data_IF_707566875465
#
_entry.id   IF_707566875465
#
_cell.length_a   1.000
_cell.length_b   1.000
_cell.length_c   1.000
_cell.angle_alpha   90.00
_cell.angle_beta   90.00
_cell.angle_gamma   90.00
#
_symmetry.space_group_name_H-M   'P 1'
#
loop_
_entity.id
_entity.type
_entity.pdbx_description
1 polymer ?
#
# COMPACT_ATOMS: atom_id res chain seq x y z
N UNK A 1 -8.27 -25.29 -5.69
CA UNK A 1 -7.09 -25.27 -6.85
C UNK A 1 -6.48 -24.05 -7.22
N UNK A 2 -5.45 -24.56 -7.68
CA UNK A 2 -4.78 -22.90 -8.06
C UNK A 2 -5.12 -23.11 -9.79
N UNK A 3 -4.79 -21.84 -9.96
CA UNK A 3 -4.35 -21.08 -11.63
C UNK A 3 -3.73 -21.16 -12.11
N UNK A 4 -3.24 -22.39 -13.30
CA UNK A 4 -2.09 -23.05 -13.43
C UNK A 4 -1.70 -22.64 -14.98
N UNK A 5 -3.03 -21.67 -15.29
CA UNK A 5 -2.79 -21.35 -17.20
C UNK A 5 -3.00 -20.08 -17.18
N UNK A 6 -2.78 -19.46 -18.32
CA UNK A 6 -3.29 -18.15 -18.83
C UNK A 6 -2.36 -17.41 -17.71
N UNK A 7 -2.92 -15.73 -18.14
CA UNK A 7 -1.76 -14.13 -17.37
C UNK A 7 -1.95 -14.25 -15.95
N UNK A 8 -3.16 -14.89 -15.60
CA UNK A 8 -3.67 -14.70 -14.17
C UNK A 8 -2.43 -16.01 -13.32
N UNK A 9 -2.02 -16.90 -13.83
CA UNK A 9 -1.21 -17.77 -13.80
C UNK A 9 -0.94 -17.67 -11.84
N UNK A 10 -1.17 -18.34 -11.27
CA UNK A 10 -1.14 -18.71 -9.54
C UNK A 10 0.20 -19.33 -9.38
N UNK A 11 1.02 -18.90 -7.87
CA UNK A 11 2.15 -19.83 -7.67
C UNK A 11 1.26 -21.03 -7.01
N UNK A 12 1.81 -22.28 -7.71
CA UNK A 12 2.01 -23.56 -7.59
C UNK A 12 1.89 -23.71 -6.16
N UNK A 13 3.67 -23.71 -6.00
CA UNK A 13 4.89 -23.93 -4.89
C UNK A 13 4.21 -22.94 -3.77
N UNK A 14 3.45 -22.11 -3.68
CA UNK A 14 3.01 -21.59 -2.49
C UNK A 14 2.02 -22.14 -2.24
N UNK A 15 1.00 -22.68 -2.71
CA UNK A 15 -0.12 -23.22 -2.27
C UNK A 15 0.40 -24.38 -1.88
N UNK A 16 1.56 -25.22 -2.26
CA UNK A 16 1.77 -26.69 -1.99
C UNK A 16 2.43 -26.48 -0.32
N UNK A 17 3.53 -25.45 -0.50
CA UNK A 17 4.03 -24.71 0.89
C UNK A 17 2.67 -24.61 2.18
N UNK A 18 1.62 -23.93 1.77
CA UNK A 18 0.23 -23.71 2.37
C UNK A 18 -0.30 -25.20 2.86
N UNK A 19 -0.15 -26.17 1.77
CA UNK A 19 -0.94 -27.42 2.12
C UNK A 19 0.08 -28.16 3.02
N UNK A 20 1.07 -28.31 3.01
CA UNK A 20 2.40 -28.86 3.52
C UNK A 20 2.51 -28.30 5.15
N UNK A 21 2.00 -27.04 5.22
CA UNK A 21 1.63 -26.47 6.63
C UNK A 21 0.76 -26.99 7.67
N UNK A 22 -0.66 -26.64 6.79
CA UNK A 22 -1.76 -27.74 6.88
C UNK A 22 -1.60 -28.98 7.43
N UNK A 23 -0.83 -29.77 6.25
CA UNK A 23 -0.67 -31.66 6.81
C UNK A 23 -0.07 -31.20 8.02
N UNK A 24 0.96 -30.50 8.22
CA UNK A 24 1.90 -30.51 9.64
C UNK A 24 1.08 -30.37 10.87
N UNK A 25 0.75 -29.38 10.79
CA UNK A 25 -0.55 -29.18 11.83
C UNK A 25 -1.74 -30.33 11.90
N UNK A 26 -2.16 -30.29 11.41
CA UNK A 26 -3.54 -31.48 11.55
C UNK A 26 -3.15 -32.56 11.55
N UNK A 27 -2.17 -33.06 11.22
CA UNK A 27 -1.32 -34.67 10.66
C UNK A 27 -2.83 -35.59 10.44
N UNK A 28 -3.52 -35.29 9.06
CA UNK A 28 -4.49 -35.59 9.00
C UNK A 28 -4.22 -37.47 8.63
N UNK A 29 -4.90 -38.46 9.37
CA UNK A 29 -4.85 -39.70 9.02
C UNK A 29 -5.46 -40.23 8.50
N UNK A 30 -5.06 -41.23 6.78
CA UNK A 30 -6.49 -41.48 6.10
C UNK A 30 -7.06 -40.79 5.59
N UNK A 31 -7.68 -41.10 4.48
CA UNK A 31 -8.14 -40.59 3.20
C UNK A 31 -9.59 -39.17 3.92
N UNK A 32 -10.34 -39.74 4.35
CA UNK A 32 -11.24 -38.32 4.94
C UNK A 32 -11.14 -37.50 5.41
N UNK A 33 -9.52 -37.66 6.38
CA UNK A 33 -8.91 -36.70 6.79
C UNK A 33 -7.99 -35.69 6.32
N UNK A 34 -7.45 -36.17 5.02
CA UNK A 34 -7.01 -36.11 4.31
C UNK A 34 -7.09 -34.82 3.45
N UNK A 35 -8.80 -35.40 2.83
CA UNK A 35 -9.36 -34.82 1.88
C UNK A 35 -10.23 -33.20 2.55
N UNK A 36 -9.79 -33.10 4.09
CA UNK A 36 -10.74 -32.73 4.62
C UNK A 36 -9.55 -31.07 4.74
N UNK A 37 -8.10 -31.70 4.99
CA UNK A 37 -6.88 -30.59 5.14
C UNK A 37 -6.64 -30.19 3.57
N UNK A 38 -6.83 -30.72 2.67
CA UNK A 38 -7.00 -30.55 1.30
C UNK A 38 -8.23 -29.51 0.79
N UNK A 39 -9.22 -29.61 1.00
CA UNK A 39 -10.57 -28.89 0.84
C UNK A 39 -9.93 -27.36 1.50
N UNK A 40 -9.78 -27.55 3.23
CA UNK A 40 -9.26 -26.65 3.80
C UNK A 40 -8.41 -25.50 2.89
N UNK A 41 -6.84 -26.13 2.77
CA UNK A 41 -5.57 -25.19 2.00
C UNK A 41 -6.42 -24.89 0.57
N UNK A 42 -6.88 -25.61 -0.01
CA UNK A 42 -8.43 -24.99 -1.29
C UNK A 42 -9.25 -23.51 -0.72
N UNK A 43 -9.84 -23.71 0.19
CA UNK A 43 -10.03 -22.48 1.06
C UNK A 43 -9.68 -21.36 0.86
N UNK A 44 -8.49 -21.53 2.18
CA UNK A 44 -7.10 -20.11 2.41
C UNK A 44 -7.02 -19.83 1.18
N UNK A 45 -6.52 -20.41 0.05
CA UNK A 45 -5.98 -20.12 -1.48
C UNK A 45 -6.97 -19.34 -1.62
N UNK A 46 -8.72 -19.59 -1.74
CA UNK A 46 -9.55 -18.63 -2.72
C UNK A 46 -9.62 -16.93 -1.48
N UNK A 47 -9.62 -17.39 -0.10
CA UNK A 47 -9.22 -16.21 0.36
C UNK A 47 -8.17 -15.27 0.31
N UNK A 48 -6.99 -15.75 0.00
CA UNK A 48 -6.04 -15.27 -0.70
C UNK A 48 -5.95 -15.11 -1.79
N UNK A 49 -6.38 -15.34 -3.04
CA UNK A 49 -6.77 -14.92 -4.17
C UNK A 49 -7.63 -13.26 -3.89
N UNK A 50 -8.77 -13.52 -3.25
CA UNK A 50 -9.75 -12.54 -2.97
C UNK A 50 -9.04 -11.06 -2.52
N UNK A 51 -8.15 -11.50 -1.36
CA UNK A 51 -7.32 -10.31 -1.26
C UNK A 51 -6.06 -9.88 -2.57
N UNK A 52 -5.90 -10.75 -3.23
CA UNK A 52 -5.47 -10.10 -4.57
C UNK A 52 -5.65 -9.30 -5.41
N UNK A 53 -7.12 -9.77 -5.27
CA UNK A 53 -8.18 -9.11 -6.44
C UNK A 53 -8.31 -7.61 -5.92
N UNK A 54 -8.98 -7.42 -4.51
CA UNK A 54 -8.81 -6.36 -3.99
C UNK A 54 -7.50 -5.26 -3.83
N UNK A 55 -6.37 -6.12 -3.32
CA UNK A 55 -5.15 -5.00 -4.06
C UNK A 55 -5.33 -4.83 -5.23
N UNK A 56 -5.27 -5.92 -5.87
CA UNK A 56 -5.08 -5.43 -7.74
C UNK A 56 -5.89 -4.14 -8.02
N UNK A 57 -7.62 -4.44 -7.58
CA UNK A 57 -8.32 -3.18 -7.75
C UNK A 57 -8.07 -1.91 -7.18
N UNK A 58 -7.32 -2.06 -5.66
CA UNK A 58 -7.17 -0.50 -5.53
C UNK A 58 -6.08 -0.09 -5.89
N UNK A 59 -4.75 -0.96 -6.17
CA UNK A 59 -3.33 -0.32 -6.99
C UNK A 59 -4.00 0.36 -8.53
N UNK A 60 -5.08 -0.36 -9.16
CA UNK A 60 -5.34 0.10 -10.71
C UNK A 60 -5.67 1.31 -10.53
N UNK A 61 -6.61 1.55 -9.34
CA UNK A 61 -7.66 2.57 -9.10
C UNK A 61 -6.58 3.91 -8.69
N UNK A 62 -5.84 3.60 -7.80
CA UNK A 62 -4.40 4.15 -7.04
C UNK A 62 -3.02 4.90 -7.91
N UNK A 63 -3.82 4.71 -9.44
CA UNK A 63 -2.80 5.58 -10.68
C UNK A 63 -1.97 6.67 -10.18
N UNK A 64 -1.75 7.04 -8.82
CA UNK A 64 -1.14 8.56 -8.52
C UNK A 64 -0.54 8.88 -9.43
N UNK A 65 -0.92 10.34 -9.97
CA UNK A 65 -0.07 11.10 -10.53
C UNK A 65 1.58 11.05 -10.25
N UNK A 66 2.48 10.72 -10.64
CA UNK A 66 3.93 10.49 -10.14
C UNK A 66 4.22 12.02 -10.17
N UNK A 67 5.13 11.89 -8.67
CA UNK A 67 5.84 13.53 -8.76
C UNK A 67 6.59 14.14 -9.35
N UNK A 68 5.98 15.23 -10.24
CA UNK A 68 6.41 15.70 -11.61
C UNK A 68 7.61 16.08 -10.62
N UNK A 69 8.66 16.58 -11.93
CA UNK A 69 10.25 16.69 -11.80
C UNK A 69 10.38 18.39 -11.75
N UNK A 70 11.37 18.89 -11.27
CA UNK A 70 11.42 20.15 -11.19
C UNK A 70 10.40 20.88 -12.16
N UNK A 71 10.20 22.04 -12.01
CA UNK A 71 9.85 22.90 -12.78
C UNK A 71 10.87 23.10 -14.21
N UNK A 72 10.30 22.71 -15.53
CA UNK A 72 11.21 22.32 -16.66
C UNK A 72 11.10 23.84 -17.36
N UNK A 73 12.09 23.86 -18.32
CA UNK A 73 12.50 25.57 -19.39
C UNK A 73 11.35 25.17 -20.23
N UNK A 74 10.53 24.28 -20.55
CA UNK A 74 9.59 23.68 -21.43
C UNK A 74 8.55 24.91 -21.12
N UNK A 75 8.21 24.46 -19.62
CA UNK A 75 6.61 24.89 -18.61
C UNK A 75 6.98 26.53 -18.66
N UNK A 76 8.39 27.27 -18.26
CA UNK A 76 8.89 28.16 -18.38
C UNK A 76 8.59 29.38 -19.36
N UNK A 77 8.80 28.71 -20.93
CA UNK A 77 8.29 29.13 -22.09
C UNK A 77 7.02 29.26 -22.24
N UNK A 78 6.12 28.25 -21.86
CA UNK A 78 4.93 28.49 -21.78
C UNK A 78 4.00 29.24 -20.59
N UNK A 79 4.48 30.21 -19.69
CA UNK A 79 4.16 30.65 -18.30
C UNK A 79 3.84 32.12 -19.27
N UNK A 80 2.41 33.16 -18.83
CA UNK A 80 1.97 34.10 -19.13
C UNK A 80 3.18 35.20 -19.47
N UNK A 81 3.54 35.29 -20.57
CA UNK A 81 4.28 36.86 -20.39
C UNK A 81 3.66 37.84 -20.92
N UNK A 82 3.95 39.03 -20.58
CA UNK A 82 4.88 40.13 -19.59
C UNK A 82 3.96 40.28 -18.37
N UNK A 83 2.90 40.05 -18.40
CA UNK A 83 1.83 40.95 -17.38
C UNK A 83 1.35 40.29 -16.03
N UNK A 84 2.43 40.30 -15.05
CA UNK A 84 2.13 40.10 -14.07
C UNK A 84 1.20 38.75 -13.19
N UNK A 85 1.21 37.75 -13.92
CA UNK A 85 0.42 36.64 -13.96
C UNK A 85 1.71 35.42 -13.53
N UNK A 86 2.42 35.38 -14.23
CA UNK A 86 3.31 34.45 -14.34
C UNK A 86 3.86 33.66 -12.98
N UNK A 87 4.52 34.81 -11.93
CA UNK A 87 4.49 34.72 -10.72
C UNK A 87 3.81 34.43 -9.71
N UNK A 88 2.62 34.60 -9.74
CA UNK A 88 0.70 34.30 -8.88
C UNK A 88 0.63 32.78 -9.41
N UNK A 89 0.68 32.01 -10.70
CA UNK A 89 1.02 30.70 -11.19
C UNK A 89 1.75 29.96 -10.90
N UNK A 90 3.34 30.57 -10.41
CA UNK A 90 4.75 29.88 -9.69
C UNK A 90 4.06 30.06 -8.17
N UNK A 91 3.56 30.67 -7.29
CA UNK A 91 2.96 30.62 -5.99
C UNK A 91 1.82 29.60 -5.78
N UNK A 92 1.68 29.49 -6.63
CA UNK A 92 -0.14 28.14 -6.22
C UNK A 92 0.80 27.07 -6.29
N UNK A 93 2.14 26.54 -6.34
CA UNK A 93 2.37 25.04 -6.41
C UNK A 93 3.89 24.84 -5.43
N UNK A 94 4.34 24.18 -5.10
CA UNK A 94 5.62 23.67 -4.08
C UNK A 94 6.61 24.03 -4.99
N UNK A 95 6.30 22.78 -6.63
CA UNK A 95 7.14 23.05 -7.37
C UNK A 95 7.87 24.67 -7.93
N UNK A 96 6.49 25.18 -8.40
CA UNK A 96 6.55 27.22 -8.76
C UNK A 96 7.40 27.68 -7.57
N UNK A 97 7.58 27.48 -6.32
CA UNK A 97 7.82 28.25 -5.30
C UNK A 97 9.48 27.74 -5.12
N UNK A 98 9.52 26.49 -5.00
CA UNK A 98 11.32 26.19 -5.82
C UNK A 98 11.77 26.81 -6.87
N UNK A 99 10.89 27.04 -7.73
CA UNK A 99 11.82 27.41 -8.59
C UNK A 99 11.95 29.08 -8.49
N UNK A 100 10.72 29.71 -8.19
CA UNK A 100 11.11 31.33 -7.53
C UNK A 100 12.37 31.28 -6.66
N UNK A 101 12.41 30.89 -5.55
CA UNK A 101 13.47 30.58 -4.95
C UNK A 101 14.89 30.30 -5.62
N UNK A 102 14.84 29.87 -6.37
CA UNK A 102 16.18 29.29 -7.29
C UNK A 102 16.78 30.68 -8.22
N UNK A 103 15.54 31.76 -8.70
CA UNK A 103 15.26 32.85 -9.20
C UNK A 103 15.81 34.03 -8.10
N UNK A 104 15.45 33.75 -6.98
CA UNK A 104 15.82 34.87 -5.72
C UNK A 104 17.21 34.46 -5.55
N UNK A 105 18.03 33.23 -5.45
CA UNK A 105 19.22 32.75 -5.48
C UNK A 105 20.36 33.54 -6.18
N UNK A 106 19.47 33.58 -7.67
CA UNK A 106 20.43 33.76 -8.66
C UNK A 106 20.59 35.36 -8.60
N UNK A 107 19.16 36.04 -8.19
CA UNK A 107 19.10 37.31 -8.15
C UNK A 107 20.55 38.28 -6.93
N UNK A 108 20.41 37.35 -6.25
CA UNK A 108 20.89 37.40 -4.76
C UNK A 108 22.91 37.47 -5.38
N UNK A 109 22.74 36.67 -5.75
CA UNK A 109 24.65 36.50 -6.42
C UNK A 109 25.00 37.45 -7.81
N UNK A 110 24.14 37.73 -8.37
CA UNK A 110 24.15 38.73 -9.32
C UNK A 110 24.17 40.29 -8.98
N UNK A 111 23.68 40.82 -7.44
CA UNK A 111 23.50 41.82 -6.98
C UNK A 111 25.22 41.76 -6.21
N UNK A 112 25.52 40.61 -5.36
CA UNK A 112 26.85 40.46 -5.02
C UNK A 112 27.90 40.44 -5.97
N UNK A 113 27.81 39.90 -7.00
CA UNK A 113 28.97 40.02 -7.84
C UNK A 113 29.48 41.43 -8.46
N UNK A 114 28.08 41.28 -9.38
CA UNK A 114 27.74 42.84 -10.14
C UNK A 114 27.77 43.78 -9.97
N UNK A 115 26.55 44.00 -8.75
CA UNK A 115 25.86 45.48 -8.13
C UNK A 115 24.60 45.68 -8.99
N UNK A 116 24.16 44.63 -10.00
CA UNK A 116 22.97 44.93 -11.01
C UNK A 116 22.63 43.41 -11.14
N UNK A 117 21.13 43.16 -11.04
CA UNK A 117 20.35 42.38 -11.28
C UNK A 117 19.65 42.21 -12.51
N UNK A 118 20.43 41.06 -13.59
CA UNK A 118 19.96 40.77 -14.79
C UNK A 118 17.62 41.14 -14.69
N UNK A 119 17.67 41.73 -16.37
CA UNK A 119 16.54 41.77 -16.81
C UNK A 119 15.37 40.69 -16.43
N UNK A 120 16.31 39.41 -16.77
CA UNK A 120 16.03 38.22 -17.06
C UNK A 120 14.84 37.61 -15.58
N UNK A 121 16.04 37.78 -14.45
CA UNK A 121 15.75 37.66 -13.03
C UNK A 121 14.56 38.18 -12.62
N UNK A 122 14.47 39.69 -12.93
CA UNK A 122 13.51 40.79 -12.48
C UNK A 122 11.90 40.57 -12.69
N UNK A 123 11.80 39.46 -13.53
CA UNK A 123 10.60 39.25 -13.98
C UNK A 123 9.81 37.99 -13.00
N UNK A 124 10.79 37.60 -12.22
CA UNK A 124 10.33 36.48 -11.20
C UNK A 124 10.42 37.26 -9.89
N UNK A 125 10.40 38.53 -9.27
CA UNK A 125 10.85 38.84 -8.54
C UNK A 125 9.18 39.44 -7.79
N UNK A 126 8.93 39.38 -6.99
CA UNK A 126 8.19 40.60 -6.34
C UNK A 126 8.24 41.82 -7.15
N UNK A 127 6.76 42.47 -7.50
CA UNK A 127 6.90 44.06 -7.75
C UNK A 127 7.20 44.94 -6.58
N UNK A 128 7.47 44.82 -5.83
CA UNK A 128 8.22 45.14 -4.51
C UNK A 128 9.92 45.20 -4.45
N UNK A 129 10.63 46.43 -4.59
CA UNK A 129 10.37 47.85 -4.41
C UNK A 129 10.35 48.52 -5.76
N UNK A 130 9.09 48.20 -6.76
CA UNK A 130 8.91 49.63 -7.49
C UNK A 130 10.10 49.78 -8.83
N UNK A 131 9.94 50.46 -9.68
CA UNK A 131 10.56 51.20 -11.20
C UNK A 131 12.33 50.63 -10.69
N UNK A 132 12.71 50.49 -9.27
CA UNK A 132 13.92 50.60 -8.76
C UNK A 132 14.57 49.92 -8.25
N UNK A 133 14.66 48.30 -9.12
CA UNK A 133 15.47 47.25 -9.46
C UNK A 133 16.92 47.60 -10.14
N UNK A 134 16.26 48.50 -11.29
CA UNK A 134 17.07 49.30 -12.09
C UNK A 134 18.20 50.44 -11.76
N UNK A 135 17.68 50.88 -10.96
CA UNK A 135 18.41 52.42 -9.92
C UNK A 135 18.50 52.29 -9.08
N UNK A 136 19.65 51.67 -8.40
CA UNK A 136 20.61 51.70 -7.06
C UNK A 136 19.64 52.24 -5.92
N UNK A 137 18.68 51.55 -5.87
CA UNK A 137 17.82 51.76 -4.36
C UNK A 137 19.02 50.69 -3.41
N UNK A 138 19.24 51.36 -2.30
CA UNK A 138 20.34 50.86 -0.89
C UNK A 138 20.88 49.24 -1.31
N UNK A 139 21.90 48.30 -2.01
CA UNK A 139 22.41 47.25 -2.02
C UNK A 139 22.13 46.74 -0.53
N UNK A 140 22.18 47.00 0.46
CA UNK A 140 21.61 46.78 2.21
C UNK A 140 20.11 46.10 1.45
N UNK A 141 19.36 47.08 1.38
CA UNK A 141 17.78 47.06 1.39
C UNK A 141 17.28 46.31 0.69
N UNK A 142 18.03 46.01 -0.68
CA UNK A 142 17.73 45.22 -1.54
C UNK A 142 18.10 43.91 -1.33
N UNK A 143 19.03 43.25 -0.35
CA UNK A 143 19.56 42.55 0.12
C UNK A 143 18.70 41.59 1.58
N UNK A 144 18.10 42.71 2.04
CA UNK A 144 17.42 42.61 3.25
C UNK A 144 16.05 42.03 2.45
N UNK A 145 15.42 42.54 1.62
CA UNK A 145 14.52 42.65 0.85
C UNK A 145 13.98 40.91 0.03
N UNK A 146 15.34 40.72 -0.46
CA UNK A 146 15.44 39.21 -0.83
C UNK A 146 15.74 38.40 0.15
N UNK A 147 16.36 38.68 1.63
CA UNK A 147 16.01 37.60 2.51
C UNK A 147 14.84 37.60 2.87
N UNK A 148 14.09 38.94 3.22
CA UNK A 148 12.67 38.47 3.39
C UNK A 148 11.99 37.84 2.27
N UNK A 149 11.86 37.79 1.49
CA UNK A 149 11.48 37.31 0.24
C UNK A 149 11.82 35.82 0.14
N UNK A 150 12.82 35.25 0.35
CA UNK A 150 13.53 34.18 0.48
C UNK A 150 12.98 33.12 2.01
N UNK A 151 12.56 34.09 3.18
CA UNK A 151 11.93 33.12 4.07
C UNK A 151 10.57 32.90 3.85
N UNK A 152 9.47 34.04 3.50
CA UNK A 152 8.08 34.28 2.92
C UNK A 152 7.80 33.28 1.93
N UNK A 153 8.48 33.15 0.98
CA UNK A 153 8.66 31.70 -0.36
C UNK A 153 8.90 30.19 0.51
N UNK A 154 10.02 30.30 1.33
CA UNK A 154 10.30 28.56 2.25
C UNK A 154 8.74 28.57 2.99
N UNK A 155 8.81 29.29 3.89
CA UNK A 155 6.91 29.16 4.78
C UNK A 155 5.66 28.79 3.69
N UNK A 156 5.66 29.83 2.80
CA UNK A 156 4.69 29.20 1.97
C UNK A 156 4.73 28.21 1.09
N UNK A 157 5.83 27.91 0.92
CA UNK A 157 6.81 26.32 0.14
C UNK A 157 6.22 25.31 1.31
N UNK A 158 6.69 25.00 2.36
CA UNK A 158 6.47 24.38 3.47
C UNK A 158 4.66 24.00 3.65
N UNK A 159 4.15 25.26 3.73
CA UNK A 159 2.42 24.81 4.01
C UNK A 159 1.57 23.98 2.61
N UNK A 160 2.11 25.06 1.26
CA UNK A 160 1.79 24.07 0.44
C UNK A 160 1.64 22.46 0.16
N UNK A 161 3.34 22.46 0.55
CA UNK A 161 3.84 20.78 0.74
C UNK A 161 3.28 19.86 1.25
N UNK A 162 2.55 20.23 2.32
CA UNK A 162 1.52 19.82 3.32
C UNK A 162 0.24 19.55 2.70
N UNK A 163 0.13 21.12 2.06
CA UNK A 163 -1.80 20.84 1.36
C UNK A 163 -1.60 19.93 0.45
N UNK A 164 -0.60 19.87 -0.28
CA UNK A 164 -0.24 18.86 -1.61
C UNK A 164 -0.10 17.59 -1.13
N UNK A 165 0.22 17.65 -0.03
CA UNK A 165 0.47 15.92 0.40
C UNK A 165 -0.84 15.51 1.16
N UNK A 166 -1.62 16.64 2.06
CA UNK A 166 -2.84 15.73 2.17
C UNK A 166 -3.67 15.48 1.63
N UNK A 167 -3.65 16.48 0.35
CA UNK A 167 -4.32 15.98 -1.17
C UNK A 167 -4.20 14.99 -1.74
N UNK A 168 -3.01 14.36 -1.42
CA UNK A 168 -2.30 13.46 -1.99
C UNK A 168 -2.84 12.09 -1.09
N UNK A 169 -2.56 12.12 0.02
CA UNK A 169 -3.31 11.56 1.24
C UNK A 169 -4.52 11.21 1.21
N UNK A 170 -5.63 12.19 0.87
CA UNK A 170 -6.61 11.81 0.65
C UNK A 170 -7.03 11.41 -0.53
N UNK A 171 -6.36 11.56 -1.54
CA UNK A 171 -6.50 10.92 -2.93
C UNK A 171 -6.13 9.43 -3.17
N UNK A 172 -5.27 8.86 -2.18
CA UNK A 172 -4.97 7.22 -2.01
C UNK A 172 -5.83 6.94 -1.33
N UNK A 173 -6.61 7.55 0.09
CA UNK A 173 -7.45 7.06 0.94
C UNK A 173 -9.04 6.36 0.31
N UNK A 174 -9.25 7.91 -0.39
CA UNK A 174 -10.69 7.92 -1.20
C UNK A 174 -10.49 6.36 -2.44
N UNK A 175 -9.18 6.46 -2.99
CA UNK A 175 -9.05 5.23 -4.14
C UNK A 175 -8.76 3.84 -2.97
N UNK A 176 -8.42 3.71 -1.96
CA UNK A 176 -8.01 2.21 -1.22
C UNK A 176 -9.10 1.64 -1.58
N UNK A 177 -10.47 2.08 -1.38
CA UNK A 177 -11.96 1.08 -1.04
C UNK A 177 -12.32 0.97 -2.91
N UNK A 178 -12.01 -0.13 -2.82
CA UNK A 178 -12.38 -1.42 -4.49
C UNK A 178 -13.80 -0.48 -4.97
N UNK A 179 -14.13 -0.48 -6.12
CA UNK A 179 -15.25 -0.18 -6.58
C UNK A 179 -16.71 -1.10 -6.03
N UNK A 180 -17.87 -0.81 -5.67
CA UNK A 180 -18.85 -1.46 -5.27
C UNK A 180 -19.35 -2.70 -5.96
N UNK A 181 -19.26 -2.62 -7.50
CA UNK A 181 -19.43 -3.72 -7.49
C UNK A 181 -17.89 -4.93 -7.66
N UNK A 182 -16.65 -4.18 -7.44
CA UNK A 182 -15.44 -5.39 -6.79
C UNK A 182 -15.72 -6.00 -5.69
N UNK A 183 -16.36 -4.95 -4.69
CA UNK A 183 -16.63 -5.31 -3.23
C UNK A 183 -17.47 -6.41 -3.22
N UNK A 184 -18.93 -6.15 -3.98
CA UNK A 184 -19.74 -7.33 -3.96
C UNK A 184 -19.37 -8.39 -4.21
N UNK A 185 -18.82 -8.68 -5.42
CA UNK A 185 -18.11 -9.77 -5.68
C UNK A 185 -16.77 -10.56 -4.63
N UNK A 186 -16.28 -9.84 -4.52
CA UNK A 186 -15.16 -9.94 -3.63
C UNK A 186 -16.01 -10.81 -2.15
N UNK A 187 -16.80 -9.80 -1.76
CA UNK A 187 -17.52 -10.50 0.19
C UNK A 187 -18.65 -11.24 -0.59
N UNK A 188 -19.36 -11.64 -1.48
CA UNK A 188 -19.64 -12.79 -2.25
C UNK A 188 -18.95 -14.37 -2.45
N UNK A 189 -17.67 -13.86 -2.80
CA UNK A 189 -16.88 -14.99 -2.59
C UNK A 189 -16.36 -15.57 -1.36
N UNK A 190 -16.29 -14.25 -0.14
CA UNK A 190 -15.69 -14.61 0.87
C UNK A 190 -16.44 -15.29 2.03
N UNK A 191 -17.72 -14.70 2.17
CA UNK A 191 -18.90 -15.44 2.67
C UNK A 191 -18.93 -16.72 2.78
N UNK A 192 -19.42 -16.91 1.42
CA UNK A 192 -19.68 -18.95 1.14
C UNK A 192 -18.06 -19.16 1.27
N UNK A 193 -17.05 -18.56 1.06
CA UNK A 193 -15.80 -19.45 1.36
C UNK A 193 -15.51 -19.78 2.60
N UNK A 194 -15.35 -18.69 3.60
CA UNK A 194 -15.39 -18.78 4.84
C UNK A 194 -16.31 -19.65 5.62
N UNK A 195 -18.01 -19.53 5.08
CA UNK A 195 -18.86 -20.89 5.98
C UNK A 195 -18.53 -22.17 5.38
N UNK A 196 -17.94 -22.47 4.33
CA UNK A 196 -17.03 -23.30 3.98
C UNK A 196 -16.33 -23.58 4.94
N UNK A 197 -15.22 -23.33 5.23
CA UNK A 197 -14.13 -23.02 5.90
C UNK A 197 -14.50 -24.38 7.15
N UNK A 198 -15.02 -23.26 7.67
CA UNK A 198 -15.79 -23.52 9.08
C UNK A 198 -16.91 -25.02 9.32
N UNK A 199 -17.24 -25.39 8.16
CA UNK A 199 -17.65 -26.49 7.83
C UNK A 199 -16.55 -27.46 7.85
N UNK A 200 -15.63 -27.16 7.08
CA UNK A 200 -14.54 -28.34 6.94
C UNK A 200 -13.78 -28.46 7.96
N UNK A 201 -13.35 -27.05 8.80
CA UNK A 201 -12.49 -27.43 10.14
C UNK A 201 -13.47 -28.22 10.79
N UNK A 202 -14.40 -27.83 10.93
CA UNK A 202 -15.06 -28.60 11.97
C UNK A 202 -15.64 -30.05 11.81
N UNK A 203 -15.97 -30.43 10.85
CA UNK A 203 -15.67 -31.98 10.15
C UNK A 203 -14.20 -32.70 10.85
N UNK A 204 -12.91 -32.02 10.54
CA UNK A 204 -12.12 -32.40 10.46
C UNK A 204 -11.78 -32.37 11.56
N UNK A 205 -12.05 -31.92 12.76
CA UNK A 205 -11.99 -32.05 14.12
C UNK A 205 -12.96 -32.95 14.63
N UNK A 206 -14.40 -33.39 14.24
CA UNK A 206 -15.28 -34.38 14.73
C UNK A 206 -14.46 -35.72 14.03
N UNK A 207 -13.92 -35.94 13.24
CA UNK A 207 -12.92 -37.16 12.53
C UNK A 207 -12.01 -37.22 13.83
N UNK A 208 -10.76 -35.97 13.91
CA UNK A 208 -9.91 -36.58 14.82
C UNK A 208 -9.98 -36.76 15.86
N UNK A 209 -11.30 -36.23 16.66
CA UNK A 209 -12.18 -36.58 17.81
C UNK A 209 -12.32 -38.08 18.12
N UNK A 210 -12.78 -38.16 17.28
CA UNK A 210 -13.58 -39.60 17.38
C UNK A 210 -12.23 -40.72 17.01
N UNK A 211 -10.95 -40.61 16.40
CA UNK A 211 -10.17 -41.24 16.46
C UNK A 211 -8.83 -41.18 17.38
N UNK A 212 -8.88 -39.71 18.13
CA UNK A 212 -8.60 -39.98 19.45
C UNK A 212 -9.24 -41.08 20.47
N UNK A 213 -10.76 -41.00 20.36
CA UNK A 213 -10.94 -41.58 21.55
C UNK A 213 -10.87 -43.16 20.95
N UNK A 214 -11.30 -43.64 19.66
CA UNK A 214 -10.89 -44.74 19.58
C UNK A 214 -9.52 -45.42 19.89
N UNK A 215 -8.40 -44.37 19.87
CA UNK A 215 -7.50 -44.88 19.97
C UNK A 215 -7.34 -45.13 21.50
N UNK A 216 -8.00 -44.22 22.12
CA UNK A 216 -7.73 -44.32 23.94
C UNK A 216 -8.88 -45.93 24.17
N UNK A 217 -9.80 -46.13 23.67
CA UNK A 217 -10.62 -47.19 23.37
C UNK A 217 -9.61 -48.94 23.24
N UNK A 218 -9.26 -48.29 22.10
CA UNK A 218 -8.11 -49.82 22.07
C UNK A 218 -7.12 -50.27 22.74
N UNK A 219 -6.31 -49.27 23.18
CA UNK A 219 -5.07 -48.66 24.00
C UNK A 219 -5.25 -49.56 25.49
N UNK A 220 -6.59 -49.86 25.81
CA UNK A 220 -7.29 -50.34 27.15
C UNK A 220 -7.32 -51.48 27.23
N UNK A 221 -7.75 -52.23 25.67
CA UNK A 221 -8.07 -53.88 25.66
C UNK A 221 -6.44 -54.52 26.25
N UNK A 222 -5.71 -54.54 27.41
CA UNK A 222 -5.01 -55.74 27.47
C UNK A 222 -5.43 -57.01 27.18
N UNK A 223 -4.41 -57.43 26.66
CA UNK A 223 -4.89 -59.61 26.14
C UNK A 223 -4.58 -60.32 27.26
N UNK A 224 -5.07 -60.85 28.10
CA UNK A 224 -4.73 -61.81 28.72
C UNK A 224 -5.75 -61.81 30.04
N UNK A 225 -6.88 -61.98 30.21
CA UNK A 225 -7.44 -62.64 31.58
C UNK A 225 -8.90 -63.44 30.85
N UNK A 226 -8.69 -64.31 29.87
CA UNK A 226 -9.80 -65.15 29.10
C UNK A 226 -9.42 -66.53 29.13
N UNK A 227 -8.49 -67.07 29.94
CA UNK A 227 -8.51 -68.61 29.87
C UNK A 227 -8.23 -69.13 31.37
N UNK A 228 -8.90 -70.15 31.83
CA UNK A 228 -8.80 -70.80 32.81
C UNK A 228 -9.70 -70.61 33.94
N UNK A 229 -10.83 -70.89 34.07
CA UNK A 229 -11.52 -70.98 35.26
C UNK A 229 -13.15 -72.14 34.53
N UNK A 230 -12.88 -73.43 33.68
CA UNK A 230 -13.46 -74.22 33.59
C UNK A 230 -12.74 -75.72 34.05
N UNK A 231 -13.03 -76.01 34.35
CA UNK A 231 -12.02 -77.68 35.01
C UNK A 231 -11.83 -77.50 36.40
N UNK A 232 -12.85 -77.88 37.52
CA UNK A 232 -12.83 -78.92 38.63
C UNK A 232 -14.29 -78.84 39.37
N UNK A 233 -14.85 -79.52 38.35
CA UNK A 233 -16.21 -80.27 39.34
C UNK A 233 -16.24 -81.79 38.69
N UNK A 234 -16.41 -82.90 39.70
CA UNK A 234 -16.65 -84.12 39.81
C UNK A 234 -15.36 -85.22 38.80
N UNK A 235 -14.88 -85.78 39.32
CA UNK A 235 -15.02 -87.17 39.65
C UNK A 235 -14.16 -88.07 40.96
N UNK A 236 -15.07 -88.71 41.60
CA UNK A 236 -14.86 -89.72 42.48
C UNK A 236 -13.50 -89.61 43.46
#
# INVERSE_FOLDING_TARGET
>A
MVIVTGDGKEDQGHFDDLLSQLCDYYQPVGMAEDLCVQELAASYWKSARALRCERGEVTRASTIRPELPDFTPLEVDLLPQPDSNARHFLLQTSRGIKYLLKKVEEAQKELESKGLIASESVKFLPQNPGQSWQRACNKEALLTSLENEKTDLKASKLRLEEEERNVRDACIDAVAIPSKTALDRIHRYETSNQRHRYRVEKRLEELQSRRREQARASGVRKPGEEFFAKQSQDVL
#
